data_IF_085017770489
#
_entry.id   IF_085017770489
#
_cell.length_a   1.000
_cell.length_b   1.000
_cell.length_c   1.000
_cell.angle_alpha   90.00
_cell.angle_beta   90.00
_cell.angle_gamma   90.00
#
_symmetry.space_group_name_H-M   'P 1'
#
loop_
_entity.id
_entity.type
_entity.pdbx_description
1 polymer ?
#
# COMPACT_ATOMS: atom_id res chain seq x y z
N UNK A 1 17.27 -11.63 1.08
CA UNK A 1 16.77 -12.85 1.77
C UNK A 1 16.45 -12.99 3.13
N UNK A 2 14.94 -12.82 3.32
CA UNK A 2 14.55 -13.28 4.90
C UNK A 2 15.20 -14.67 5.46
N UNK A 3 15.37 -14.21 6.51
CA UNK A 3 16.19 -15.01 7.80
C UNK A 3 14.66 -15.54 8.49
N UNK A 4 13.82 -16.17 7.75
CA UNK A 4 13.04 -17.11 8.14
C UNK A 4 13.45 -17.87 9.83
N UNK A 5 13.27 -17.76 10.78
CA UNK A 5 13.71 -18.29 11.94
C UNK A 5 12.47 -19.24 12.43
N UNK A 6 12.85 -20.67 12.04
CA UNK A 6 11.59 -21.83 12.35
C UNK A 6 11.40 -21.88 13.86
N UNK A 7 12.03 -21.36 14.89
CA UNK A 7 12.01 -21.18 15.88
C UNK A 7 11.35 -19.91 16.62
N UNK A 8 11.09 -19.32 15.60
CA UNK A 8 10.23 -17.80 16.00
C UNK A 8 8.79 -18.07 16.33
N UNK A 9 7.68 -17.52 17.20
CA UNK A 9 6.74 -17.58 17.41
C UNK A 9 6.09 -16.48 16.41
N UNK A 10 6.81 -15.78 15.51
CA UNK A 10 6.24 -14.83 14.41
C UNK A 10 6.13 -15.91 13.24
N UNK A 11 4.78 -15.92 12.57
CA UNK A 11 5.00 -16.73 11.15
C UNK A 11 5.30 -16.46 10.23
N UNK A 12 5.80 -16.87 9.48
CA UNK A 12 6.43 -16.76 7.96
C UNK A 12 5.58 -15.82 7.03
N UNK A 13 6.63 -14.47 6.96
CA UNK A 13 5.61 -13.65 6.10
C UNK A 13 5.88 -14.06 4.80
N UNK A 14 6.23 -14.77 4.38
CA UNK A 14 6.39 -15.46 2.78
C UNK A 14 5.40 -16.44 2.84
N UNK A 15 4.66 -17.20 3.63
CA UNK A 15 3.78 -18.48 3.31
C UNK A 15 2.39 -17.93 2.95
N UNK A 16 2.16 -17.37 1.98
CA UNK A 16 0.79 -17.51 1.22
C UNK A 16 0.19 -18.26 1.40
N UNK A 17 0.32 -19.50 2.18
CA UNK A 17 -0.69 -20.78 1.90
C UNK A 17 -1.07 -21.62 2.95
N UNK A 18 -0.65 -20.55 3.96
CA UNK A 18 -0.82 -20.96 5.68
C UNK A 18 -1.71 -20.42 5.66
N UNK A 19 -3.17 -20.70 6.65
CA UNK A 19 -3.79 -19.49 7.42
C UNK A 19 -3.46 -18.89 8.64
N UNK A 20 -2.49 -19.11 9.44
CA UNK A 20 -1.90 -18.48 10.68
C UNK A 20 -1.00 -17.47 10.19
N UNK A 21 -0.45 -17.52 9.18
CA UNK A 21 1.01 -16.74 8.51
C UNK A 21 -0.25 -15.30 7.94
N UNK A 22 -1.20 -15.50 6.77
CA UNK A 22 -2.21 -14.62 6.69
C UNK A 22 -2.62 -14.01 7.51
N UNK A 23 -3.52 -14.32 8.80
CA UNK A 23 -3.98 -13.91 9.66
C UNK A 23 -3.06 -13.11 10.51
N UNK A 24 -1.94 -14.15 10.54
CA UNK A 24 -1.10 -13.03 11.63
C UNK A 24 -0.39 -11.49 11.02
N UNK A 25 -0.40 -11.81 9.56
CA UNK A 25 0.07 -10.65 9.07
C UNK A 25 -0.76 -9.76 8.53
N UNK A 26 -2.28 -10.26 7.95
CA UNK A 26 -3.20 -9.54 7.73
C UNK A 26 -3.41 -7.88 8.68
N UNK A 27 -3.69 -8.29 10.10
CA UNK A 27 -4.19 -6.98 10.96
C UNK A 27 -2.80 -6.07 10.48
N UNK A 28 -2.16 -5.92 10.29
CA UNK A 28 -0.65 -5.06 9.63
C UNK A 28 -0.75 -4.26 8.38
N UNK A 29 -1.46 -5.80 7.40
CA UNK A 29 -1.30 -4.91 6.06
C UNK A 29 -2.51 -3.57 6.35
N UNK A 30 -1.64 -2.64 5.00
CA UNK A 30 -2.55 -1.50 4.82
C UNK A 30 -2.74 -1.78 3.42
N UNK A 31 -4.01 -1.28 3.24
CA UNK A 31 -4.79 -1.15 1.89
C UNK A 31 -4.22 0.17 0.90
N UNK A 32 -2.66 0.17 0.29
CA UNK A 32 -2.37 1.18 -0.47
C UNK A 32 -3.36 1.29 -1.70
N UNK A 33 -3.35 2.32 -2.26
CA UNK A 33 -4.20 3.11 -3.39
C UNK A 33 -3.38 3.93 -3.86
N UNK A 34 -2.13 3.65 -4.56
CA UNK A 34 -1.20 4.05 -5.42
C UNK A 34 -1.37 4.25 -7.00
N UNK A 35 -2.45 5.29 -7.24
CA UNK A 35 -2.98 5.12 -8.97
C UNK A 35 -1.47 5.70 -9.83
N UNK A 36 -0.59 6.33 -9.40
CA UNK A 36 0.53 6.32 -10.63
C UNK A 36 1.57 5.56 -10.31
N UNK A 37 1.49 4.62 -9.89
CA UNK A 37 2.74 3.28 -9.88
C UNK A 37 3.27 3.57 -11.82
N UNK A 38 4.24 3.53 -11.25
CA UNK A 38 5.17 2.90 -13.00
C UNK A 38 5.69 1.49 -12.65
N UNK A 39 4.79 0.40 -13.11
CA UNK A 39 5.84 -1.11 -13.47
C UNK A 39 6.67 -1.16 -14.22
N UNK A 40 7.85 -2.31 -14.13
CA UNK A 40 8.13 -2.52 -15.13
C UNK A 40 8.14 -4.48 -15.35
N UNK A 41 8.88 -4.69 -16.49
CA UNK A 41 8.78 -6.04 -16.92
C UNK A 41 10.32 -6.61 -17.08
N UNK A 42 11.15 -6.12 -16.45
CA UNK A 42 12.66 -6.46 -16.81
C UNK A 42 13.36 -5.17 -16.38
N UNK A 43 14.81 -5.43 -16.42
CA UNK A 43 15.90 -4.66 -16.19
C UNK A 43 16.05 -3.76 -17.00
N UNK A 44 15.72 -4.03 -18.53
CA UNK A 44 16.21 -2.78 -19.70
C UNK A 44 14.90 -2.11 -19.75
N UNK A 45 13.44 -2.50 -19.37
CA UNK A 45 12.38 -1.87 -19.34
C UNK A 45 12.45 -0.75 -18.28
N UNK A 46 13.10 -0.94 -17.07
CA UNK A 46 13.24 -0.59 -15.90
C UNK A 46 14.28 0.83 -16.46
N UNK A 47 15.32 0.54 -16.81
CA UNK A 47 16.46 1.51 -17.24
C UNK A 47 15.84 2.75 -18.16
N UNK A 48 14.97 1.88 -19.36
CA UNK A 48 14.28 2.54 -20.23
C UNK A 48 13.17 3.83 -19.45
N UNK A 49 12.35 3.47 -18.74
CA UNK A 49 11.72 4.26 -17.91
C UNK A 49 12.13 4.73 -16.70
N UNK A 50 13.41 4.82 -16.19
CA UNK A 50 14.16 5.21 -15.89
C UNK A 50 14.52 6.48 -16.30
N UNK A 51 14.95 6.27 -17.40
CA UNK A 51 15.48 7.65 -18.27
C UNK A 51 14.61 8.78 -18.82
N UNK A 52 13.56 7.75 -19.25
CA UNK A 52 12.55 8.64 -19.98
C UNK A 52 11.18 9.23 -19.47
N UNK A 53 10.90 8.25 -18.17
CA UNK A 53 9.55 9.07 -17.56
C UNK A 53 9.77 10.28 -16.58
N UNK A 54 8.95 11.10 -17.05
CA UNK A 54 8.81 12.65 -16.26
C UNK A 54 8.41 12.28 -14.60
N UNK A 55 8.81 11.52 -14.19
CA UNK A 55 9.28 11.35 -12.76
C UNK A 55 8.21 12.77 -11.80
N UNK A 56 8.39 13.88 -11.97
CA UNK A 56 8.00 15.17 -11.88
C UNK A 56 6.35 15.25 -12.16
N UNK A 57 6.11 15.11 -13.14
CA UNK A 57 4.51 15.21 -13.63
C UNK A 57 4.08 14.17 -12.55
N UNK A 58 4.44 12.68 -12.69
CA UNK A 58 4.07 11.38 -11.49
C UNK A 58 4.00 11.97 -10.13
N UNK A 59 4.79 13.07 -9.49
CA UNK A 59 5.14 13.48 -8.08
C UNK A 59 3.51 14.23 -8.07
N UNK A 60 3.60 15.45 -9.35
CA UNK A 60 2.69 16.40 -9.41
C UNK A 60 1.20 15.86 -8.94
N UNK A 61 0.81 14.99 -10.06
CA UNK A 61 -0.25 13.66 -9.77
C UNK A 61 -0.38 13.29 -9.04
N UNK A 62 0.43 12.27 -8.27
CA UNK A 62 0.35 11.69 -7.21
C UNK A 62 -0.24 12.96 -5.65
N UNK A 63 0.35 14.04 -5.98
CA UNK A 63 0.20 14.90 -5.00
C UNK A 63 -1.12 15.41 -4.85
N UNK A 64 -1.47 15.81 -6.32
CA UNK A 64 -3.28 15.82 -6.34
C UNK A 64 -4.21 14.92 -5.86
N UNK A 65 -3.83 13.68 -6.45
CA UNK A 65 -4.40 12.19 -5.67
C UNK A 65 -4.89 12.45 -4.19
N UNK A 66 -4.18 12.34 -3.32
CA UNK A 66 -3.69 12.48 -2.21
C UNK A 66 -4.56 13.58 -1.37
N UNK A 67 -3.90 14.75 -2.37
CA UNK A 67 -4.84 15.91 -1.60
C UNK A 67 -6.52 15.36 -1.68
N UNK A 68 -6.84 14.96 -2.94
CA UNK A 68 -8.56 14.26 -2.80
C UNK A 68 -8.50 13.28 -2.26
N UNK A 69 -7.80 12.25 -2.13
CA UNK A 69 -8.19 11.03 -1.23
C UNK A 69 -8.23 11.67 0.55
N UNK A 70 -7.17 12.57 0.69
CA UNK A 70 -7.31 13.58 2.43
C UNK A 70 -8.84 13.50 2.63
N UNK A 71 -9.13 15.09 1.52
CA UNK A 71 -10.13 15.21 2.15
C UNK A 71 -11.33 14.86 2.14
N UNK A 72 -11.73 13.48 1.12
CA UNK A 72 -12.93 12.31 1.25
C UNK A 72 -12.79 11.26 2.56
N UNK A 73 -11.44 10.93 2.76
CA UNK A 73 -11.42 10.41 4.01
C UNK A 73 -11.81 11.12 5.30
N UNK A 74 -11.54 12.29 5.61
CA UNK A 74 -12.13 12.98 6.74
C UNK A 74 -13.12 13.22 6.51
N UNK A 75 -14.21 13.53 5.35
CA UNK A 75 -15.30 13.27 5.45
C UNK A 75 -16.17 11.92 5.92
N UNK A 76 -15.72 11.06 5.02
CA UNK A 76 -15.84 9.73 5.40
C UNK A 76 -15.76 9.31 7.10
N UNK A 77 -14.49 9.86 7.58
CA UNK A 77 -14.30 9.64 9.48
C UNK A 77 -15.25 10.58 9.96
N UNK A 78 -15.74 11.81 9.19
CA UNK A 78 -16.91 12.95 10.25
C UNK A 78 -18.06 11.83 10.22
N UNK A 79 -18.48 11.49 9.14
CA UNK A 79 -20.10 11.07 8.93
C UNK A 79 -19.71 9.56 9.74
N UNK A 80 -19.04 8.35 9.93
CA UNK A 80 -18.91 7.49 11.05
C UNK A 80 -18.89 7.57 12.18
N UNK A 81 -18.58 8.93 13.25
CA UNK A 81 -17.95 9.47 14.15
C UNK A 81 -19.35 9.80 14.74
N UNK A 82 -19.88 10.89 13.86
CA UNK A 82 -21.31 11.52 13.86
C UNK A 82 -22.67 10.20 14.03
N UNK A 83 -22.43 9.22 13.28
CA UNK A 83 -23.24 8.01 13.47
C UNK A 83 -23.01 7.39 15.04
N UNK A 84 -21.98 6.66 15.05
CA UNK A 84 -21.56 6.14 15.98
C UNK A 84 -21.73 7.61 17.66
N UNK A 85 -21.61 8.90 17.50
CA UNK A 85 -21.79 9.43 18.77
C UNK A 85 -23.35 9.70 19.28
N UNK A 86 -24.03 9.37 18.13
CA UNK A 86 -25.89 9.13 18.12
C UNK A 86 -26.40 8.44 18.68
N UNK A 87 -25.61 6.95 18.46
CA UNK A 87 -26.29 5.89 19.33
C UNK A 87 -25.83 5.59 20.89
#
# INVERSE_FOLDING_TARGET
ISSYDPNSTIPDPNNEYDYSSIRYWLQYADFYQWPYITYFNSTDDLTLKLLNTNLTYISQQMSVYNHRKKLNLLQQWKTILARISTT
#
